data_IF_114088412110
#
_entry.id   IF_114088412110
#
_cell.length_a   1.000
_cell.length_b   1.000
_cell.length_c   1.000
_cell.angle_alpha   90.00
_cell.angle_beta   90.00
_cell.angle_gamma   90.00
#
_symmetry.space_group_name_H-M   'P 1'
#
loop_
_entity.id
_entity.type
_entity.pdbx_description
1 polymer ?
#
# COMPACT_ATOMS: atom_id res chain seq x y z
N UNK A 1 -5.49 -11.49 20.95
CA UNK A 1 -5.15 -10.44 21.13
C UNK A 1 -5.50 -10.18 19.93
N UNK A 2 -7.06 -8.62 20.11
CA UNK A 2 -7.56 -8.69 19.25
C UNK A 2 -7.12 -7.96 18.18
N UNK A 3 -7.97 -9.14 16.74
CA UNK A 3 -6.98 -8.64 15.68
C UNK A 3 -7.03 -7.18 15.23
N UNK A 4 -5.82 -6.65 15.40
CA UNK A 4 -5.72 -5.25 14.63
C UNK A 4 -6.09 -5.04 13.20
N UNK A 5 -6.80 -5.66 12.42
CA UNK A 5 -7.51 -6.08 10.82
C UNK A 5 -7.85 -4.15 10.32
N UNK A 6 -7.46 -3.51 9.95
CA UNK A 6 -7.43 -2.46 9.53
C UNK A 6 -8.39 -2.71 8.26
N UNK A 7 -9.77 -2.38 7.69
CA UNK A 7 -10.46 -2.79 6.69
C UNK A 7 -10.48 -1.13 5.89
N UNK A 8 -9.74 -0.97 4.65
CA UNK A 8 -9.88 -0.15 3.51
C UNK A 8 -10.53 -0.41 2.47
N UNK A 9 -11.36 0.57 1.84
CA UNK A 9 -12.26 0.58 1.12
C UNK A 9 -13.01 -0.94 1.17
N UNK A 10 -12.57 -1.95 0.36
CA UNK A 10 -12.71 -3.42 -0.13
C UNK A 10 -11.90 -4.32 -0.27
N UNK A 11 -10.34 -3.77 0.68
CA UNK A 11 -9.35 -4.60 1.22
C UNK A 11 -9.67 -5.02 2.77
N UNK A 12 -9.81 -6.33 3.28
CA UNK A 12 -8.96 -6.25 4.34
C UNK A 12 -7.37 -6.17 4.44
N UNK A 13 -7.04 -5.54 5.48
CA UNK A 13 -5.89 -5.23 5.51
C UNK A 13 -5.15 -6.20 6.51
N UNK A 14 -3.85 -7.41 6.34
CA UNK A 14 -3.16 -8.43 7.98
C UNK A 14 -2.68 -7.17 8.93
N UNK A 15 -2.78 -8.10 9.58
CA UNK A 15 -2.03 -7.60 10.95
C UNK A 15 -0.64 -6.25 10.89
N UNK A 16 0.25 -7.33 9.73
CA UNK A 16 1.61 -6.88 9.28
C UNK A 16 1.18 -5.34 8.64
N UNK A 17 0.04 -5.36 7.50
CA UNK A 17 -0.62 -4.34 6.32
C UNK A 17 -0.69 -3.29 7.47
N UNK A 18 -1.60 -3.82 8.65
CA UNK A 18 -1.94 -2.86 9.22
C UNK A 18 -1.20 -1.79 9.73
N UNK A 19 0.01 -2.45 10.51
CA UNK A 19 1.25 -1.92 11.13
C UNK A 19 1.99 -1.12 10.44
N UNK A 20 2.07 -1.13 9.53
CA UNK A 20 2.95 -0.53 8.34
C UNK A 20 1.81 0.68 7.83
N UNK A 21 0.60 0.84 8.02
CA UNK A 21 -0.39 1.64 7.44
C UNK A 21 -0.39 2.62 8.17
N UNK A 22 -0.13 1.88 9.88
CA UNK A 22 -0.86 3.09 10.67
C UNK A 22 0.44 3.72 11.01
N UNK A 23 1.76 2.91 11.22
CA UNK A 23 3.17 4.59 11.08
C UNK A 23 3.33 5.07 10.48
N UNK A 24 2.38 5.06 8.95
CA UNK A 24 3.24 6.06 8.06
C UNK A 24 1.69 7.80 7.82
N UNK A 25 0.42 6.72 8.20
CA UNK A 25 -0.09 7.58 8.78
C UNK A 25 -0.38 8.41 10.21
N UNK A 26 0.53 7.61 10.88
CA UNK A 26 0.73 8.07 12.17
C UNK A 26 1.59 9.55 12.21
N UNK A 27 2.71 9.22 11.13
CA UNK A 27 3.30 9.98 10.84
C UNK A 27 2.92 11.59 10.12
N UNK A 28 1.82 10.97 9.12
CA UNK A 28 1.58 12.21 8.41
C UNK A 28 0.30 12.41 8.85
N UNK A 29 -0.41 12.24 9.69
CA UNK A 29 -1.80 12.76 10.00
C UNK A 29 -1.60 12.72 11.60
N UNK A 30 -1.25 12.56 11.83
CA UNK A 30 -0.90 12.78 13.02
C UNK A 30 -1.75 11.93 14.38
N UNK A 31 -2.19 10.87 14.01
CA UNK A 31 -2.97 9.46 14.59
C UNK A 31 -2.45 9.15 15.95
N UNK A 32 -2.68 9.08 16.97
CA UNK A 32 -2.56 7.80 17.92
C UNK A 32 -2.96 6.80 18.15
N UNK A 33 -3.79 6.42 17.80
CA UNK A 33 -4.72 5.02 17.64
C UNK A 33 -5.39 4.47 16.43
N UNK A 34 -5.35 2.95 16.30
CA UNK A 34 -6.09 2.14 15.39
C UNK A 34 -7.42 2.49 15.06
N UNK A 35 -8.36 2.86 15.71
CA UNK A 35 -10.03 3.18 16.02
C UNK A 35 -9.70 4.54 14.80
N UNK A 36 -8.39 5.29 15.36
CA UNK A 36 -8.63 6.78 14.48
C UNK A 36 -7.81 6.43 13.06
N UNK A 37 -7.26 5.53 13.09
CA UNK A 37 -6.61 5.44 11.52
C UNK A 37 -8.42 4.48 10.99
N UNK A 38 -9.24 3.43 11.74
CA UNK A 38 -10.09 2.95 10.50
C UNK A 38 -10.83 3.44 10.19
N UNK A 39 -10.76 5.13 11.62
CA UNK A 39 -12.20 5.81 10.99
C UNK A 39 -11.34 6.92 9.58
N UNK A 40 -10.28 6.76 9.49
CA UNK A 40 -9.77 7.71 8.49
C UNK A 40 -10.09 6.84 7.21
N UNK A 41 -10.13 5.58 7.58
CA UNK A 41 -9.85 4.68 6.51
C UNK A 41 -10.90 4.90 5.73
N UNK A 42 -12.05 5.05 6.46
CA UNK A 42 -13.26 5.35 5.90
C UNK A 42 -13.57 6.15 4.54
N UNK A 43 -13.03 6.98 4.58
CA UNK A 43 -12.23 8.55 3.75
C UNK A 43 -11.73 8.05 1.99
N UNK A 44 -11.36 6.68 2.78
CA UNK A 44 -9.86 6.21 1.81
C UNK A 44 -10.36 4.60 0.63
N UNK A 45 -10.05 4.26 -0.11
CA UNK A 45 -10.76 3.57 -0.89
C UNK A 45 -8.95 2.86 -0.86
N UNK A 46 -8.77 1.39 -1.66
CA UNK A 46 -7.85 0.62 -1.39
C UNK A 46 -7.90 0.39 -2.80
N UNK A 47 -6.85 -0.67 -3.98
CA UNK A 47 -6.82 -1.22 -4.72
C UNK A 47 -4.90 -1.75 -4.93
N UNK A 48 -5.87 -3.20 -4.80
CA UNK A 48 -4.23 -4.38 -5.31
C UNK A 48 -4.10 -4.25 -6.62
N UNK A 49 -2.46 -3.40 -6.80
CA UNK A 49 -1.78 -3.25 -7.64
C UNK A 49 -1.02 -4.21 -8.02
N UNK A 50 -1.18 -4.69 -9.43
CA UNK A 50 -0.15 -6.27 -9.55
C UNK A 50 1.12 -5.26 -10.47
N UNK A 51 2.32 -5.20 -10.07
CA UNK A 51 3.34 -4.90 -10.38
C UNK A 51 3.22 -5.62 -11.98
N UNK A 52 2.91 -4.10 -13.35
CA UNK A 52 2.50 -4.68 -14.70
C UNK A 52 4.01 -4.58 -15.00
N UNK A 53 4.37 -5.86 -15.59
CA UNK A 53 5.89 -6.42 -16.37
C UNK A 53 6.10 -5.56 -17.36
N UNK A 54 5.39 -4.27 -17.45
CA UNK A 54 6.02 -3.41 -18.68
C UNK A 54 7.71 -3.56 -18.57
N UNK A 55 8.02 -4.54 -19.90
CA UNK A 55 9.63 -4.62 -19.95
C UNK A 55 10.20 -3.60 -20.37
N UNK A 56 10.77 -2.96 -19.15
CA UNK A 56 11.94 -1.60 -20.03
C UNK A 56 12.30 -1.93 -21.29
N UNK A 57 12.29 -2.89 -21.80
CA UNK A 57 13.01 -2.87 -23.31
C UNK A 57 13.18 -1.77 -24.67
N UNK A 58 11.87 -0.72 -24.38
CA UNK A 58 11.65 0.37 -25.43
C UNK A 58 11.91 1.27 -25.03
N UNK A 59 12.37 1.72 -23.91
CA UNK A 59 13.06 2.88 -23.38
C UNK A 59 14.71 3.37 -23.44
N UNK A 60 15.68 3.02 -22.80
CA UNK A 60 17.04 2.86 -22.65
C UNK A 60 17.97 1.75 -23.38
N UNK A 61 18.29 2.17 -24.51
CA UNK A 61 19.85 1.82 -24.98
C UNK A 61 20.71 1.99 -24.16
N UNK A 62 21.54 0.97 -23.85
CA UNK A 62 23.10 0.75 -23.37
C UNK A 62 23.48 1.41 -22.23
N UNK A 63 23.78 0.69 -21.32
CA UNK A 63 24.41 1.15 -20.06
C UNK A 63 23.43 0.84 -18.35
N UNK A 64 24.15 0.36 -18.14
CA UNK A 64 24.26 0.39 -15.73
C UNK A 64 22.75 0.93 -15.57
N UNK A 65 21.51 -0.66 -16.01
CA UNK A 65 20.02 -0.26 -14.91
C UNK A 65 20.80 -1.54 -14.17
N UNK A 66 21.07 -1.66 -12.49
CA UNK A 66 20.91 -2.11 -11.60
C UNK A 66 19.66 -3.37 -12.16
N UNK A 67 20.25 -4.37 -11.96
CA UNK A 67 19.50 -5.68 -12.16
C UNK A 67 18.19 -5.55 -11.37
N UNK A 68 16.80 -4.84 -11.47
CA UNK A 68 16.03 -5.06 -11.09
C UNK A 68 15.35 -6.56 -10.83
N UNK A 69 15.91 -7.12 -9.98
CA UNK A 69 15.87 -8.52 -9.58
C UNK A 69 13.90 -8.92 -9.93
N UNK A 70 13.72 -9.47 -10.49
CA UNK A 70 12.22 -10.06 -10.99
C UNK A 70 11.48 -10.04 -9.99
N UNK A 71 10.93 -9.52 -9.26
CA UNK A 71 10.31 -9.35 -7.95
C UNK A 71 8.78 -9.68 -9.32
N UNK A 72 8.50 -10.80 -9.82
CA UNK A 72 7.29 -11.48 -10.40
C UNK A 72 6.16 -12.02 -8.77
N UNK A 73 6.36 -11.07 -7.90
CA UNK A 73 5.32 -12.07 -7.04
C UNK A 73 4.48 -11.15 -6.30
N UNK A 74 5.03 -9.45 -5.60
CA UNK A 74 5.17 -8.72 -4.64
C UNK A 74 3.66 -7.98 -5.44
N UNK A 75 2.34 -8.31 -4.68
CA UNK A 75 1.50 -6.89 -5.02
C UNK A 75 1.72 -5.86 -4.17
N UNK A 76 1.13 -4.69 -4.58
CA UNK A 76 1.05 -3.52 -3.48
C UNK A 76 -0.77 -3.55 -3.39
N UNK A 77 -0.55 -2.90 -2.30
CA UNK A 77 -2.08 -2.40 -2.08
C UNK A 77 -1.68 -0.92 -2.16
N UNK A 78 -2.52 -0.22 -2.93
CA UNK A 78 -2.64 1.49 -2.87
C UNK A 78 -3.47 1.70 -2.39
N UNK A 79 -3.34 2.85 -1.04
CA UNK A 79 -4.80 3.15 -0.45
C UNK A 79 -4.61 4.78 -0.69
N UNK A 80 -5.97 5.36 -1.11
CA UNK A 80 -5.68 6.94 -1.78
C UNK A 80 -7.03 7.54 -1.28
N UNK A 81 -7.20 8.56 -0.96
CA UNK A 81 -8.25 9.27 -0.20
C UNK A 81 -9.17 9.52 -1.60
N UNK A 82 -10.18 9.21 -1.48
CA UNK A 82 -11.51 9.55 -2.24
C UNK A 82 -11.78 11.24 -2.91
N UNK A 83 -11.93 11.76 -1.96
CA UNK A 83 -12.06 12.90 -1.73
C UNK A 83 -11.13 14.13 -1.78
N UNK A 84 -9.77 13.21 -1.34
CA UNK A 84 -8.95 14.39 -1.55
C UNK A 84 -7.54 13.72 -2.46
N UNK A 85 -7.02 14.20 -3.84
CA UNK A 85 -5.92 13.65 -4.26
C UNK A 85 -4.49 13.60 -3.51
N UNK A 86 -4.50 14.16 -2.30
CA UNK A 86 -2.89 14.60 -1.77
C UNK A 86 -2.54 13.41 -1.11
N UNK A 87 -3.45 12.34 -0.48
CA UNK A 87 -2.67 11.68 0.21
C UNK A 87 -3.43 10.33 -0.36
N UNK A 88 -2.11 9.52 -0.62
CA UNK A 88 -1.87 8.19 -1.34
C UNK A 88 -0.78 7.56 -0.30
N UNK A 89 -0.81 6.66 0.03
CA UNK A 89 0.25 5.38 0.56
C UNK A 89 -0.04 4.21 -0.24
N UNK A 90 1.26 3.72 -0.34
CA UNK A 90 1.79 2.28 -1.11
C UNK A 90 2.14 1.33 0.25
N UNK A 91 1.58 0.41 0.49
CA UNK A 91 2.35 -0.62 1.63
C UNK A 91 2.16 -1.66 0.21
N UNK A 92 3.29 -2.58 0.43
CA UNK A 92 3.92 -4.16 -0.02
C UNK A 92 2.75 -5.49 0.43
N UNK A 93 2.23 -5.55 -0.46
CA UNK A 93 1.01 -6.63 0.27
C UNK A 93 1.67 -7.63 0.57
N UNK A 94 1.59 -8.18 1.93
CA UNK A 94 2.16 -9.65 2.41
C UNK A 94 1.10 -10.30 1.85
N UNK A 95 1.06 -11.32 0.67
CA UNK A 95 0.55 -12.35 0.50
C UNK A 95 -0.67 -13.17 0.39
N UNK A 96 -1.83 -13.04 1.08
CA UNK A 96 -2.66 -13.38 1.65
C UNK A 96 -2.62 -14.87 1.00
N UNK A 97 -2.43 -15.94 2.03
CA UNK A 97 -2.24 -16.81 1.48
C UNK A 97 -3.39 -18.14 0.27
#
# INVERSE_FOLDING_TARGET
MAEKQIMVGYVQLTEEESERLFEEVKKDKQIDSYDALQDLMEDFESRVIEPETKPLADVMDDKEAPTEEKDTGVRYIEIFNKLEEDSRYRIKSSKQP
#
